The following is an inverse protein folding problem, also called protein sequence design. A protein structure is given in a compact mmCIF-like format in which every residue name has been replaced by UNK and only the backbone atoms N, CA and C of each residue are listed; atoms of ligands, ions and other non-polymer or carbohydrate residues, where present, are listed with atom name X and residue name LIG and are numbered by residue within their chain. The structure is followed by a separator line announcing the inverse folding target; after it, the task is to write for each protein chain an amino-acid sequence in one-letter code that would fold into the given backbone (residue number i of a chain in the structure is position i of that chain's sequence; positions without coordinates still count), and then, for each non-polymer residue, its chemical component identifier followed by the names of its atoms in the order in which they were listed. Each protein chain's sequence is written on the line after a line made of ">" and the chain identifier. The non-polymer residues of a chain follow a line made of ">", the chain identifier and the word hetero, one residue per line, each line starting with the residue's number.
data_IF_182485244462
#
_entry.id   IF_182485244462
#
_cell.length_a   1.000
_cell.length_b   1.000
_cell.length_c   1.000
_cell.angle_alpha   90.00
_cell.angle_beta   90.00
_cell.angle_gamma   90.00
#
_symmetry.space_group_name_H-M   'P 1'
#
loop_
_entity.id
_entity.type
_entity.pdbx_description
1 polymer ?
#
# COMPACT_ATOMS: atom_id res chain seq x y z
N UNK A 1 -35.26 10.90 55.74
CA UNK A 1 -33.93 11.65 54.72
C UNK A 1 -33.42 10.40 54.16
N UNK A 2 -33.72 9.98 52.93
CA UNK A 2 -32.73 9.24 52.21
C UNK A 2 -31.69 9.74 51.05
N UNK A 3 -30.29 9.43 51.76
CA UNK A 3 -29.01 10.52 50.84
C UNK A 3 -29.13 9.57 49.89
N UNK A 4 -28.88 9.83 48.46
CA UNK A 4 -29.10 9.72 47.35
C UNK A 4 -27.40 9.42 46.98
N UNK A 5 -26.65 8.28 47.01
CA UNK A 5 -24.82 8.66 46.72
C UNK A 5 -24.91 8.11 45.07
N UNK A 6 -25.25 9.50 44.46
CA UNK A 6 -24.03 9.87 43.15
C UNK A 6 -22.89 9.19 43.22
N UNK A 7 -23.12 7.73 42.59
CA UNK A 7 -21.77 7.34 41.87
C UNK A 7 -21.75 8.35 40.75
N UNK A 8 -20.37 9.58 40.96
CA UNK A 8 -19.99 9.70 40.04
C UNK A 8 -18.95 8.62 39.71
N UNK A 9 -19.44 8.20 38.11
CA UNK A 9 -18.55 7.92 37.02
C UNK A 9 -17.25 8.52 36.51
N UNK A 10 -16.60 8.61 37.36
CA UNK A 10 -15.08 9.47 36.36
C UNK A 10 -15.05 9.04 35.43
N UNK A 11 -15.45 9.95 34.40
CA UNK A 11 -14.84 9.56 32.65
C UNK A 11 -13.28 9.64 32.93
N UNK A 12 -12.63 8.52 32.99
CA UNK A 12 -11.31 8.14 32.46
C UNK A 12 -11.23 9.02 31.32
N UNK A 13 -10.61 10.42 31.45
CA UNK A 13 -10.18 11.27 30.11
C UNK A 13 -9.46 10.41 29.19
N UNK A 14 -10.18 9.84 28.61
CA UNK A 14 -9.74 9.67 26.64
C UNK A 14 -8.21 10.07 26.92
N UNK A 15 -7.12 9.06 26.73
CA UNK A 15 -6.02 10.15 26.21
C UNK A 15 -5.83 10.34 25.06
N UNK A 16 -4.52 11.04 25.03
CA UNK A 16 -4.83 12.20 23.39
C UNK A 16 -4.54 10.98 22.38
N UNK A 17 -5.80 11.90 21.97
CA UNK A 17 -6.25 10.69 20.16
C UNK A 17 -4.79 10.63 19.58
N UNK A 18 -4.37 9.04 19.69
CA UNK A 18 -2.85 9.14 19.18
C UNK A 18 -2.65 9.52 17.70
N UNK A 19 -2.01 10.44 17.66
CA UNK A 19 -1.24 10.70 15.97
C UNK A 19 -0.67 9.71 15.63
N UNK A 20 -0.82 9.23 14.88
CA UNK A 20 -0.67 8.04 14.02
C UNK A 20 0.02 8.31 12.41
N UNK A 21 0.68 9.42 12.57
CA UNK A 21 2.05 10.23 11.59
C UNK A 21 2.61 9.08 10.52
N UNK A 22 3.07 7.81 11.05
CA UNK A 22 3.69 6.91 10.60
C UNK A 22 2.92 6.23 9.60
N UNK A 23 1.63 5.82 10.17
CA UNK A 23 0.60 5.28 9.22
C UNK A 23 0.18 6.44 8.22
N UNK A 24 -0.19 7.40 8.15
CA UNK A 24 -0.55 8.51 7.22
C UNK A 24 0.43 8.34 6.38
N UNK A 25 1.89 8.40 6.75
CA UNK A 25 3.08 8.65 5.88
C UNK A 25 3.01 7.27 4.91
N UNK A 26 2.97 6.08 4.96
CA UNK A 26 2.50 4.76 4.70
C UNK A 26 1.37 4.93 3.77
N UNK A 27 0.53 5.20 3.94
CA UNK A 27 -0.64 5.33 3.00
C UNK A 27 -0.37 6.52 1.83
N UNK A 28 -0.43 7.60 2.47
CA UNK A 28 0.30 8.35 1.34
C UNK A 28 1.28 8.05 0.27
N UNK A 29 1.89 6.97 0.87
CA UNK A 29 3.54 6.87 -0.26
C UNK A 29 3.00 5.56 -0.72
N UNK A 30 2.30 4.75 -0.53
CA UNK A 30 1.37 3.55 -0.86
C UNK A 30 0.62 4.00 -2.31
N UNK A 31 -0.48 5.28 -1.93
CA UNK A 31 -0.76 6.21 -2.76
C UNK A 31 -0.19 6.30 -3.97
N UNK A 32 1.03 7.37 -3.33
CA UNK A 32 1.87 7.99 -4.49
C UNK A 32 2.07 6.98 -5.16
N UNK A 33 2.92 6.15 -4.93
CA UNK A 33 3.56 4.51 -5.87
C UNK A 33 2.29 4.11 -6.72
N UNK A 34 0.89 3.67 -6.71
CA UNK A 34 0.05 3.66 -7.11
C UNK A 34 0.31 4.80 -8.20
N UNK A 35 -0.44 6.11 -7.93
CA UNK A 35 -0.58 6.88 -8.90
C UNK A 35 0.97 7.12 -10.21
N UNK A 36 1.77 6.83 -9.40
CA UNK A 36 3.27 7.07 -9.94
C UNK A 36 2.94 5.64 -11.30
N UNK A 37 2.09 4.83 -10.83
CA UNK A 37 2.43 3.64 -12.14
C UNK A 37 1.59 3.78 -12.94
N UNK A 38 0.23 4.68 -12.78
CA UNK A 38 -0.67 4.80 -13.41
C UNK A 38 -0.16 6.42 -14.38
N UNK A 39 0.36 7.31 -13.70
CA UNK A 39 0.90 8.70 -14.26
C UNK A 39 2.34 8.10 -15.30
N UNK A 40 2.65 7.02 -15.21
CA UNK A 40 3.98 6.26 -16.04
C UNK A 40 3.19 5.54 -16.89
N UNK A 41 2.09 5.71 -17.36
CA UNK A 41 0.95 4.82 -17.91
C UNK A 41 1.22 2.97 -18.04
N UNK A 42 1.23 2.76 -17.08
CA UNK A 42 1.95 1.04 -16.70
C UNK A 42 0.22 0.21 -16.12
N UNK A 43 -0.33 1.46 -15.35
CA UNK A 43 -1.98 1.23 -14.89
C UNK A 43 -1.64 0.92 -13.74
N UNK A 44 -2.79 0.97 -12.75
CA UNK A 44 -2.81 0.29 -11.11
C UNK A 44 -3.17 -1.15 -10.83
N UNK A 45 -3.69 -1.24 -9.56
CA UNK A 45 -3.91 -2.22 -9.81
C UNK A 45 -5.83 -2.00 -9.64
N UNK A 46 -6.05 -3.69 -10.62
CA UNK A 46 -7.61 -3.79 -10.79
C UNK A 46 -8.16 -2.88 -11.52
N UNK A 47 -7.40 -2.10 -12.31
CA UNK A 47 -7.46 -1.14 -13.66
C UNK A 47 -8.30 -2.28 -14.95
N UNK A 48 -7.26 -3.61 -14.90
CA UNK A 48 -7.56 -4.63 -16.06
C UNK A 48 -9.04 -4.63 -16.12
N UNK A 49 -9.54 -4.98 -14.34
CA UNK A 49 -11.18 -5.60 -14.30
C UNK A 49 -12.00 -4.48 -14.91
N UNK A 50 -11.54 -3.55 -14.00
CA UNK A 50 -12.57 -2.43 -13.75
C UNK A 50 -12.61 -1.24 -14.29
N UNK A 51 -11.40 -1.03 -15.00
CA UNK A 51 -10.88 0.28 -15.59
C UNK A 51 -10.15 1.24 -14.87
N UNK A 52 -9.64 2.40 -15.43
CA UNK A 52 -8.44 2.67 -14.42
C UNK A 52 -9.49 3.99 -13.92
N UNK A 53 -10.71 4.95 -14.05
CA UNK A 53 -11.28 5.23 -13.48
C UNK A 53 -11.58 4.89 -12.28
N UNK A 54 -12.56 3.89 -12.48
CA UNK A 54 -12.86 2.79 -11.34
C UNK A 54 -12.11 2.42 -10.08
N UNK A 55 -11.16 2.03 -10.98
CA UNK A 55 -9.64 1.72 -10.19
C UNK A 55 -9.43 2.70 -9.14
N UNK A 56 -9.10 3.85 -9.74
CA UNK A 56 -8.87 4.75 -9.38
C UNK A 56 -9.74 5.44 -7.88
N UNK A 57 -11.12 5.47 -7.99
CA UNK A 57 -12.00 5.74 -7.29
C UNK A 57 -11.94 4.85 -6.00
N UNK A 58 -12.04 3.58 -6.30
CA UNK A 58 -11.90 2.64 -4.90
C UNK A 58 -10.29 2.48 -4.32
N UNK A 59 -8.89 2.54 -5.02
CA UNK A 59 -7.90 3.35 -4.17
C UNK A 59 -8.19 4.96 -3.78
N UNK A 60 -8.76 5.43 -4.12
CA UNK A 60 -8.87 6.80 -3.18
C UNK A 60 -10.16 6.28 -1.95
N UNK A 61 -11.09 6.30 -2.43
CA UNK A 61 -11.96 5.56 -1.16
C UNK A 61 -11.35 4.53 0.31
N UNK A 62 -10.37 3.82 -0.56
CA UNK A 62 -9.56 2.90 0.48
C UNK A 62 -8.41 3.93 1.14
N UNK A 63 -7.96 4.78 0.46
CA UNK A 63 -6.52 6.05 1.41
C UNK A 63 -7.48 6.76 1.87
N UNK A 64 -8.25 7.58 1.64
CA UNK A 64 -9.31 8.04 2.60
C UNK A 64 -9.56 7.47 3.82
N UNK A 65 -10.58 6.32 3.47
CA UNK A 65 -10.44 5.49 4.52
C UNK A 65 -10.08 5.43 5.61
N UNK A 66 -8.64 5.29 5.61
CA UNK A 66 -7.72 4.64 6.39
C UNK A 66 -7.20 6.06 6.79
N UNK A 67 -6.83 7.00 6.49
CA UNK A 67 -6.11 8.17 6.60
C UNK A 67 -7.27 8.88 7.47
N UNK A 68 -8.70 8.37 7.93
CA UNK A 68 -9.59 9.39 8.24
C UNK A 68 -9.41 8.16 9.91
N UNK A 69 -9.58 6.86 9.55
CA UNK A 69 -8.88 6.23 10.52
C UNK A 69 -7.50 6.12 11.71
N UNK A 70 -6.23 7.23 10.87
CA UNK A 70 -5.55 7.86 11.74
C UNK A 70 -6.21 8.61 12.86
N UNK A 71 -7.01 9.22 12.96
CA UNK A 71 -7.69 10.42 13.61
C UNK A 71 -8.81 9.77 14.96
N UNK A 72 -8.69 8.05 14.85
CA UNK A 72 -9.65 7.75 15.75
C UNK A 72 -8.70 7.22 16.81
N UNK A 73 -9.23 6.65 18.39
CA UNK A 73 -8.51 5.64 19.06
C UNK A 73 -7.92 4.30 18.88
N UNK A 74 -7.77 3.91 19.62
CA UNK A 74 -7.51 2.29 19.90
C UNK A 74 -8.44 1.60 18.91
N UNK A 75 -9.77 1.72 18.94
CA UNK A 75 -10.64 0.95 18.24
C UNK A 75 -9.93 1.05 16.58
N UNK A 76 -9.35 2.01 16.23
CA UNK A 76 -8.60 1.55 15.35
C UNK A 76 -7.81 0.84 14.75
N UNK A 77 -6.66 0.15 15.70
CA UNK A 77 -5.71 -0.38 15.46
C UNK A 77 -5.70 -1.48 14.81
N UNK A 78 -6.44 -2.30 14.55
CA UNK A 78 -6.40 -3.53 14.16
C UNK A 78 -7.11 -3.03 12.33
N UNK A 79 -7.52 -2.31 11.98
CA UNK A 79 -7.85 -1.55 10.36
C UNK A 79 -6.27 -1.07 10.04
N UNK A 80 -5.53 0.03 10.89
CA UNK A 80 -4.61 0.43 10.90
C UNK A 80 -2.94 -0.96 11.04
N UNK A 81 -3.04 -1.72 11.66
CA UNK A 81 -2.29 -2.81 11.83
C UNK A 81 -2.48 -3.61 9.71
N UNK A 82 -3.52 -4.04 9.80
CA UNK A 82 -4.21 -4.05 8.66
C UNK A 82 -3.43 -3.64 7.37
N UNK A 83 -3.80 -2.32 7.32
CA UNK A 83 -3.59 -1.27 6.28
C UNK A 83 -1.75 -1.50 6.23
N UNK A 84 -1.09 -1.01 7.33
CA UNK A 84 0.65 -1.17 7.71
C UNK A 84 0.73 -2.10 6.83
N UNK A 85 0.67 -3.73 7.42
CA UNK A 85 0.77 -4.96 6.96
C UNK A 85 0.59 -5.39 5.50
N UNK A 86 -0.61 -4.57 4.91
CA UNK A 86 -0.68 -5.08 3.62
C UNK A 86 0.05 -4.01 2.80
N UNK A 87 0.44 -2.75 3.16
CA UNK A 87 1.44 -1.98 2.74
C UNK A 87 2.98 -2.65 2.98
N UNK A 88 3.50 -3.05 3.65
CA UNK A 88 4.37 -3.66 3.82
C UNK A 88 4.31 -5.60 2.88
N UNK A 89 3.35 -6.15 2.73
CA UNK A 89 3.54 -7.56 2.19
C UNK A 89 3.26 -6.99 0.75
N UNK A 90 2.70 -5.79 0.10
CA UNK A 90 3.00 -5.39 -1.55
C UNK A 90 4.29 -4.93 -1.60
N UNK A 91 4.73 -4.01 -1.01
CA UNK A 91 5.87 -2.96 -1.68
C UNK A 91 7.14 -4.94 -1.03
N UNK A 92 6.94 -5.82 0.02
CA UNK A 92 7.54 -7.05 -0.36
C UNK A 92 7.38 -7.93 -2.03
N UNK A 93 6.42 -7.84 -2.25
CA UNK A 93 5.44 -8.58 -3.22
C UNK A 93 6.20 -8.26 -4.32
N UNK A 94 6.23 -6.35 -4.62
CA UNK A 94 7.51 -6.11 -5.69
C UNK A 94 8.68 -6.13 -6.11
N UNK A 95 9.59 -6.30 -4.54
CA UNK A 95 10.92 -6.71 -4.46
C UNK A 95 11.16 -8.03 -4.61
N UNK A 96 10.21 -8.91 -4.38
CA UNK A 96 10.39 -10.45 -4.46
C UNK A 96 9.85 -10.62 -6.18
N UNK A 97 9.53 -10.01 -6.47
CA UNK A 97 8.37 -10.66 -7.98
C UNK A 97 9.23 -10.26 -9.53
N UNK A 98 10.10 -8.93 -9.22
CA UNK A 98 10.37 -8.21 -10.06
C UNK A 98 11.96 -8.22 -9.69
N UNK A 99 12.22 -8.26 -10.94
CA UNK A 99 14.20 -8.25 -11.42
C UNK A 99 14.91 -7.11 -10.21
N UNK A 100 15.59 -7.57 -9.09
CA UNK A 100 16.58 -6.42 -8.68
C UNK A 100 17.75 -7.31 -8.29
N UNK A 101 18.61 -6.03 -8.39
CA UNK A 101 20.00 -6.23 -7.95
C UNK A 101 20.27 -5.68 -6.43
N UNK A 102 21.38 -5.59 -5.79
CA UNK A 102 21.99 -5.54 -4.79
C UNK A 102 22.69 -4.12 -4.65
N UNK A 103 22.04 -3.10 -3.71
CA UNK A 103 22.55 -1.93 -3.75
C UNK A 103 24.39 -2.47 -2.62
N UNK A 104 25.26 -1.15 -2.96
CA UNK A 104 25.85 -1.69 -2.01
C UNK A 104 25.93 -2.20 -0.28
N UNK A 105 24.41 -1.49 -0.12
CA UNK A 105 23.90 -1.62 2.20
C UNK A 105 23.54 -3.29 1.77
N UNK A 106 23.44 -4.17 0.67
CA UNK A 106 23.11 -5.59 0.01
C UNK A 106 21.25 -5.18 0.06
N UNK A 107 20.77 -4.24 0.07
CA UNK A 107 19.16 -4.21 0.25
C UNK A 107 19.10 -4.61 -1.61
N UNK A 108 18.11 -4.92 -1.86
CA UNK A 108 16.83 -5.20 -3.13
C UNK A 108 16.65 -4.09 -3.35
N UNK A 109 16.76 -3.76 -4.98
CA UNK A 109 16.78 -2.65 -6.16
C UNK A 109 16.36 -3.07 -7.27
N UNK A 110 15.10 -2.80 -7.36
CA UNK A 110 14.13 -2.66 -8.52
C UNK A 110 15.33 -2.61 -9.54
N UNK A 111 15.18 -3.27 -10.46
CA UNK A 111 15.94 -3.06 -11.87
C UNK A 111 15.05 -2.70 -13.39
N UNK A 112 13.56 -3.00 -12.88
CA UNK A 112 12.33 -3.04 -13.58
C UNK A 112 11.04 -3.18 -12.78
N UNK A 113 9.68 -3.08 -12.97
CA UNK A 113 9.00 -3.28 -12.59
C UNK A 113 7.56 -3.29 -13.12
N UNK A 114 6.80 -4.11 -13.68
CA UNK A 114 5.64 -4.21 -14.64
C UNK A 114 5.44 -2.66 -15.70
N UNK A 115 6.91 -2.95 -16.47
CA UNK A 115 7.06 -2.25 -17.85
C UNK A 115 7.32 -1.10 -17.37
N UNK A 116 7.30 -0.16 -16.11
CA UNK A 116 7.85 0.79 -15.61
C UNK A 116 9.60 1.10 -16.24
N UNK A 117 10.25 -0.27 -16.58
CA UNK A 117 11.64 0.50 -17.01
C UNK A 117 12.50 1.02 -15.88
N UNK A 118 13.91 0.76 -16.71
CA UNK A 118 15.35 0.85 -15.47
C UNK A 118 15.12 2.69 -15.15
N UNK A 119 14.62 3.35 -16.25
CA UNK A 119 14.90 4.34 -15.77
C UNK A 119 13.89 5.39 -15.22
N UNK A 120 13.30 4.50 -14.64
CA UNK A 120 12.21 4.94 -13.66
C UNK A 120 12.18 4.43 -12.28
N UNK A 121 13.15 3.35 -12.20
CA UNK A 121 13.75 3.20 -10.97
C UNK A 121 14.34 3.95 -9.67
N UNK A 122 15.10 4.59 -10.60
CA UNK A 122 15.71 5.88 -9.37
C UNK A 122 14.77 6.71 -8.76
N UNK A 123 13.67 6.69 -9.34
CA UNK A 123 12.19 7.23 -8.32
C UNK A 123 11.50 6.28 -7.60
N UNK A 124 10.81 5.39 -8.53
CA UNK A 124 10.68 4.42 -8.10
C UNK A 124 10.89 3.79 -6.59
N UNK A 125 12.35 2.91 -6.57
CA UNK A 125 12.27 2.67 -5.30
C UNK A 125 12.41 3.22 -4.04
N UNK A 126 12.67 4.51 -4.17
CA UNK A 126 12.65 5.62 -2.95
C UNK A 126 10.75 5.54 -2.47
N UNK A 127 10.08 5.54 -3.00
CA UNK A 127 8.55 5.35 -2.40
C UNK A 127 8.15 4.63 -1.90
N UNK A 128 8.96 2.77 -2.81
CA UNK A 128 8.59 1.86 -1.76
C UNK A 128 9.25 1.68 -0.84
N UNK A 129 10.78 2.45 -0.74
CA UNK A 129 11.14 1.98 0.46
C UNK A 129 10.63 3.04 1.61
N UNK A 130 10.25 4.51 1.20
CA UNK A 130 9.45 5.25 2.32
C UNK A 130 8.43 4.81 2.48
N UNK A 131 7.35 3.27 1.78
CA UNK A 131 6.51 3.31 2.56
C UNK A 131 6.97 2.03 3.33
N UNK A 132 7.69 1.11 2.90
CA UNK A 132 7.97 0.39 3.60
C UNK A 132 8.72 0.79 4.58
N UNK A 133 9.42 1.75 5.28
CA UNK A 133 10.11 1.99 6.54
C UNK A 133 9.10 2.34 7.08
N UNK A 134 7.85 3.69 6.37
CA UNK A 134 6.76 4.16 7.61
C UNK A 134 6.10 3.23 7.90
N UNK A 135 5.47 1.78 7.36
CA UNK A 135 4.66 1.07 7.71
C UNK A 135 5.36 0.27 8.55
N UNK A 136 6.27 0.01 8.67
CA UNK A 136 7.56 -0.47 9.68
C UNK A 136 7.36 -0.11 10.83
N UNK A 137 8.17 1.13 11.17
CA UNK A 137 7.71 2.01 12.03
C UNK A 137 6.74 2.17 12.75
N UNK A 138 5.41 2.19 11.68
CA UNK A 138 4.12 2.47 12.16
C UNK A 138 3.65 1.09 13.32
N UNK A 139 3.73 -0.24 11.99
CA UNK A 139 3.60 -1.31 13.39
C UNK A 139 3.86 -0.99 14.33
N UNK A 140 5.31 -1.03 14.36
CA UNK A 140 6.06 -1.12 15.57
C UNK A 140 5.87 -0.04 16.57
N UNK A 141 5.46 1.70 16.54
CA UNK A 141 5.43 2.72 17.10
C UNK A 141 3.87 2.97 17.61
N UNK A 142 3.42 2.72 16.65
CA UNK A 142 1.60 3.09 16.30
C UNK A 142 0.76 2.33 16.84
N UNK A 143 0.50 1.03 16.33
CA UNK A 143 -0.48 -0.19 16.32
C UNK A 143 -0.29 -0.69 18.05
N UNK A 144 -1.05 -0.34 19.12
CA UNK A 144 -0.52 -0.48 20.59
C UNK A 144 -1.53 -1.95 20.79
N UNK A 145 -2.75 -2.32 20.18
CA UNK A 145 -3.40 -3.35 20.75
C UNK A 145 -3.07 -4.43 19.68
N UNK A 146 -2.68 -4.40 18.30
CA UNK A 146 -2.86 -4.98 17.22
C UNK A 146 -1.29 -5.30 16.63
N UNK A 147 -0.58 -5.25 17.58
CA UNK A 147 1.05 -5.10 17.38
C UNK A 147 1.66 -5.93 16.31
N UNK A 148 1.69 -7.25 15.92
CA UNK A 148 2.76 -8.35 15.48
C UNK A 148 1.66 -9.30 14.76
N UNK A 149 0.40 -9.62 15.33
CA UNK A 149 -0.20 -10.81 14.46
C UNK A 149 -1.29 -10.52 13.46
N UNK A 150 -1.95 -8.90 13.22
CA UNK A 150 -2.44 -8.68 12.22
C UNK A 150 -0.96 -8.42 11.05
N UNK A 151 -0.18 -7.78 11.32
CA UNK A 151 0.77 -7.59 10.05
C UNK A 151 1.41 -8.63 9.81
N UNK A 152 1.81 -9.74 10.52
CA UNK A 152 2.33 -10.97 10.18
C UNK A 152 1.29 -11.89 9.67
N UNK A 153 0.42 -12.17 9.40
CA UNK A 153 -0.67 -12.55 8.55
C UNK A 153 -1.17 -11.63 7.61
N UNK A 154 -1.03 -10.76 7.02
CA UNK A 154 -0.51 -10.08 6.26
C UNK A 154 0.34 -9.95 4.97
N UNK A 155 1.76 -10.08 5.97
CA UNK A 155 3.04 -11.02 5.08
C UNK A 155 2.56 -12.09 4.53
N UNK A 156 1.87 -13.05 5.07
CA UNK A 156 1.37 -14.26 4.54
C UNK A 156 0.72 -14.37 3.00
N UNK A 157 0.26 -12.99 2.67
CA UNK A 157 -0.28 -12.86 1.59
C UNK A 157 0.88 -12.30 0.32
N UNK A 158 2.14 -12.64 0.88
CA UNK A 158 3.24 -12.06 -0.16
C UNK A 158 3.23 -12.95 -1.60
N UNK A 159 2.85 -13.93 -1.56
CA UNK A 159 2.89 -15.13 -2.70
C UNK A 159 2.07 -15.10 -3.55
N UNK A 160 0.53 -14.77 -2.70
CA UNK A 160 -0.42 -14.53 -3.64
C UNK A 160 -0.72 -12.87 -4.47
N UNK A 161 -0.01 -11.74 -3.85
CA UNK A 161 0.52 -10.09 -4.52
C UNK A 161 1.39 -10.48 -5.31
N UNK A 162 2.44 -11.24 -5.33
CA UNK A 162 3.33 -11.58 -6.51
C UNK A 162 2.07 -12.40 -7.94
N UNK A 163 1.69 -13.37 -7.60
CA UNK A 163 1.30 -13.81 -8.70
C UNK A 163 0.36 -13.12 -9.27
N UNK A 164 -0.47 -11.90 -8.54
CA UNK A 164 -1.83 -10.95 -8.90
C UNK A 164 -0.76 -9.90 -9.66
N UNK A 165 0.28 -9.28 -9.07
CA UNK A 165 0.73 -8.36 -9.88
C UNK A 165 1.42 -8.71 -11.32
N UNK A 166 2.10 -10.00 -11.21
CA UNK A 166 2.08 -10.60 -12.56
C UNK A 166 0.85 -11.31 -13.51
N UNK A 167 -0.41 -11.37 -12.90
CA UNK A 167 -1.37 -11.40 -14.12
C UNK A 167 -1.80 -10.60 -14.47
N UNK A 168 -2.26 -9.18 -13.05
CA UNK A 168 -2.35 -7.66 -13.52
C UNK A 168 -1.59 -7.56 -14.96
N UNK A 169 -0.60 -7.32 -14.77
CA UNK A 169 0.66 -7.13 -15.47
C UNK A 169 0.12 -7.62 -17.02
N UNK A 170 0.51 -8.69 -16.89
CA UNK A 170 -0.13 -9.46 -18.42
C UNK A 170 -1.70 -9.02 -18.71
N UNK A 171 -2.60 -8.92 -18.40
CA UNK A 171 -3.89 -8.35 -18.46
C UNK A 171 -4.10 -6.83 -19.47
N UNK A 172 -3.03 -6.17 -18.33
CA UNK A 172 -2.94 -4.58 -19.06
C UNK A 172 -1.93 -4.76 -20.47
N UNK A 173 -0.83 -5.57 -20.27
CA UNK A 173 -0.37 -5.87 -21.59
C UNK A 173 -1.02 -5.82 -22.65
N UNK A 174 -1.55 -6.90 -22.43
CA UNK A 174 -2.83 -7.59 -23.13
C UNK A 174 -3.67 -5.90 -24.09
N UNK A 175 -4.05 -5.99 -23.46
CA UNK A 175 -5.01 -4.42 -22.96
C UNK A 175 -4.31 -3.16 -24.06
N UNK A 176 -3.32 -3.38 -23.49
CA UNK A 176 -2.09 -2.16 -24.27
C UNK A 176 -1.99 -2.56 -26.04
N UNK A 177 -1.67 -3.67 -26.20
CA UNK A 177 -1.86 -4.02 -27.44
C UNK A 177 -3.28 -3.96 -28.60
N UNK A 178 -4.22 -4.56 -27.67
CA UNK A 178 -5.99 -4.70 -28.28
C UNK A 178 -6.34 -2.89 -28.45
N UNK A 179 -6.46 -2.36 -27.19
CA UNK A 179 -7.36 -1.49 -27.26
C UNK A 179 -6.55 -0.07 -25.79
N UNK A 180 -5.67 0.41 -26.93
CA UNK A 180 -4.29 0.95 -26.07
C UNK A 180 -5.23 2.33 -26.03
N UNK A 181 -4.94 2.48 -24.46
CA UNK A 181 -5.45 3.66 -23.62
C UNK A 181 -3.78 4.26 -23.10
N UNK A 182 -4.50 5.64 -22.66
CA UNK A 182 -3.06 6.93 -22.33
C UNK A 182 -2.81 5.97 -21.29
N UNK A 183 -4.04 5.47 -20.48
CA UNK A 183 -3.38 5.08 -18.57
C UNK A 183 -2.18 3.88 -18.78
N UNK A 184 -2.08 2.82 -20.13
CA UNK A 184 -1.26 1.73 -20.33
C UNK A 184 -0.54 1.98 -21.46
N UNK A 185 -0.37 3.05 -22.07
CA UNK A 185 0.06 3.31 -23.34
C UNK A 185 1.40 2.57 -23.41
N UNK A 186 2.48 2.71 -22.03
CA UNK A 186 4.03 2.37 -22.48
C UNK A 186 4.15 0.54 -22.14
N UNK A 187 3.10 0.09 -21.82
CA UNK A 187 3.28 -1.59 -21.56
C UNK A 187 2.98 -1.73 -23.54
N UNK A 188 2.77 -0.85 -24.42
CA UNK A 188 2.57 -1.45 -25.99
C UNK A 188 4.07 -1.73 -26.47
N UNK A 189 4.95 -0.69 -25.77
CA UNK A 189 5.98 -0.85 -26.02
C UNK A 189 7.32 -2.26 -25.91
N UNK A 190 6.41 -3.15 -24.98
CA UNK A 190 7.22 -3.83 -24.50
C UNK A 190 6.83 -5.34 -25.79
N UNK A 191 7.52 -6.34 -25.96
CA UNK A 191 7.02 -7.73 -26.90
C UNK A 191 5.78 -8.05 -26.30
N UNK A 192 5.23 -8.89 -27.11
CA UNK A 192 4.17 -9.27 -26.71
C UNK A 192 4.49 -10.95 -25.84
N UNK A 193 3.60 -11.17 -24.92
CA UNK A 193 4.15 -12.65 -24.65
C UNK A 193 3.48 -13.49 -25.19
N UNK A 194 4.40 -14.58 -25.44
CA UNK A 194 3.46 -15.88 -25.88
C UNK A 194 2.55 -16.40 -24.99
#
# INVERSE_FOLDING_TARGET
>A
MFGGHARRTRRVPAGPVGRRPLTRLTVVSLAGHVAFELAAGVGMPLASLIGPYAAAGFWTLVTGGVLAATGRDESADPLLAAANGFGLAAVSAHLRGWPTRRTRAGLPWLEDCEGLGSELMPFYNPILYTSAVAGLLAVLRENRTARLRVPAVMLGLVPVLVAYQHWEHRRLRRQAHTRPGWWNRRLRHLPQAA
#
